data_IF_444352097241
#
_entry.id   IF_444352097241
#
_cell.length_a   1.000
_cell.length_b   1.000
_cell.length_c   1.000
_cell.angle_alpha   90.00
_cell.angle_beta   90.00
_cell.angle_gamma   90.00
#
_symmetry.space_group_name_H-M   'P 1'
#
loop_
_entity.id
_entity.type
_entity.pdbx_description
1 polymer ?
#
# COMPACT_ATOMS: atom_id res chain seq x y z
N UNK A 1 -2.21 10.56 25.11
CA UNK A 1 -0.93 10.63 24.00
C UNK A 1 -1.46 9.91 22.62
N UNK A 2 -0.98 10.99 21.76
CA UNK A 2 -1.75 11.08 20.40
C UNK A 2 -0.78 9.74 19.87
N UNK A 3 -1.35 8.57 19.93
CA UNK A 3 -0.66 7.35 19.05
C UNK A 3 -1.09 7.58 17.92
N UNK A 4 -0.59 8.21 16.62
CA UNK A 4 -0.50 8.45 15.20
C UNK A 4 0.21 7.20 14.40
N UNK A 5 0.04 5.65 15.07
CA UNK A 5 0.98 5.21 14.25
C UNK A 5 0.99 5.44 12.81
N UNK A 6 2.02 5.54 12.43
CA UNK A 6 2.20 5.93 10.49
C UNK A 6 2.38 4.51 9.45
N UNK A 7 1.31 4.38 8.77
CA UNK A 7 1.24 3.15 8.08
C UNK A 7 2.51 2.37 7.57
N UNK A 8 3.81 3.15 7.33
CA UNK A 8 4.98 3.13 6.62
C UNK A 8 5.38 2.09 7.78
N UNK A 9 5.29 2.99 8.66
CA UNK A 9 6.28 2.26 10.00
C UNK A 9 5.93 0.52 10.16
N UNK A 10 4.35 0.98 10.37
CA UNK A 10 3.51 -0.56 10.74
C UNK A 10 3.38 -1.68 9.62
N UNK A 11 4.19 -1.44 8.03
CA UNK A 11 4.47 -2.17 7.29
C UNK A 11 5.83 -2.53 7.41
N UNK A 12 6.96 -1.51 7.94
CA UNK A 12 8.29 -2.21 8.24
C UNK A 12 7.53 -3.35 9.24
N UNK A 13 7.53 -3.40 10.56
CA UNK A 13 7.03 -3.86 11.62
C UNK A 13 6.21 -5.29 11.15
N UNK A 14 5.34 -5.14 10.82
CA UNK A 14 4.22 -6.31 9.68
C UNK A 14 5.31 -7.37 8.83
N UNK A 15 6.52 -6.49 8.13
CA UNK A 15 7.42 -7.17 7.22
C UNK A 15 8.43 -7.45 8.21
N UNK A 16 9.16 -7.49 8.99
CA UNK A 16 10.43 -8.00 9.73
C UNK A 16 9.99 -9.24 10.47
N UNK A 17 8.02 -9.61 10.72
CA UNK A 17 8.26 -10.47 11.16
C UNK A 17 8.05 -11.99 10.07
N UNK A 18 7.89 -11.76 8.36
CA UNK A 18 7.84 -12.44 7.60
C UNK A 18 8.95 -13.69 7.73
N UNK A 19 8.69 -15.35 7.23
CA UNK A 19 9.51 -16.31 7.09
C UNK A 19 9.96 -15.76 6.22
N UNK A 20 11.00 -16.87 5.38
CA UNK A 20 12.17 -17.34 4.44
C UNK A 20 11.33 -17.29 2.78
N UNK A 21 10.00 -18.03 3.28
CA UNK A 21 9.21 -18.18 2.35
C UNK A 21 8.12 -16.93 2.01
N UNK A 22 7.13 -16.12 2.95
CA UNK A 22 6.90 -15.21 2.83
C UNK A 22 7.62 -14.01 1.75
N UNK A 23 9.11 -13.84 2.24
CA UNK A 23 10.05 -13.19 1.82
C UNK A 23 10.43 -13.70 0.41
N UNK A 24 10.58 -14.39 -0.11
CA UNK A 24 10.77 -14.92 -1.48
C UNK A 24 9.76 -14.67 -2.22
N UNK A 25 8.51 -15.19 -1.67
CA UNK A 25 7.02 -14.76 -2.91
C UNK A 25 7.29 -13.48 -2.85
N UNK A 26 7.37 -12.21 -2.01
CA UNK A 26 6.94 -11.01 -2.03
C UNK A 26 9.01 -10.49 -3.16
N UNK A 27 9.60 -11.08 -3.15
CA UNK A 27 10.58 -10.80 -4.21
C UNK A 27 10.43 -11.37 -5.76
N UNK A 28 9.53 -12.41 -5.84
CA UNK A 28 8.99 -13.22 -7.21
C UNK A 28 8.29 -12.03 -7.49
N UNK A 29 7.24 -11.44 -6.88
CA UNK A 29 6.21 -10.27 -7.35
C UNK A 29 7.00 -9.28 -7.47
N UNK A 30 8.53 -8.84 -7.67
CA UNK A 30 9.32 -7.68 -7.97
C UNK A 30 9.08 -6.67 -6.55
N UNK A 31 8.49 -7.25 -5.33
CA UNK A 31 8.58 -6.05 -4.62
C UNK A 31 9.60 -6.20 -3.44
N UNK A 32 10.68 -6.95 -3.57
CA UNK A 32 11.79 -7.14 -2.67
C UNK A 32 12.30 -6.05 -1.97
N UNK A 33 12.64 -4.99 -2.36
CA UNK A 33 12.51 -3.71 -2.28
C UNK A 33 12.10 -3.06 -0.91
N UNK A 34 10.68 -3.37 -0.76
CA UNK A 34 9.65 -3.14 0.50
C UNK A 34 9.98 -3.92 1.03
N UNK A 35 10.53 -4.93 1.60
CA UNK A 35 11.27 -6.04 2.49
C UNK A 35 12.44 -5.38 2.90
N UNK A 36 12.81 -4.10 2.64
CA UNK A 36 14.10 -3.54 2.98
C UNK A 36 13.72 -2.24 4.28
N UNK A 37 12.44 -2.04 4.36
CA UNK A 37 11.53 -0.71 4.77
C UNK A 37 11.71 -1.13 6.69
N UNK A 38 11.95 -2.14 6.73
CA UNK A 38 12.22 -3.04 8.23
C UNK A 38 13.46 -2.01 8.69
N UNK A 39 12.99 -1.09 10.34
CA UNK A 39 13.79 -0.55 11.01
C UNK A 39 13.91 0.62 10.40
N UNK A 40 13.55 1.28 9.44
CA UNK A 40 13.75 2.58 9.08
C UNK A 40 12.80 3.82 10.50
N UNK A 41 13.30 3.45 11.06
CA UNK A 41 12.65 5.05 12.13
C UNK A 41 13.13 6.26 12.20
N UNK A 42 13.05 6.82 10.84
CA UNK A 42 13.00 8.05 10.85
C UNK A 42 12.33 9.21 11.44
N UNK A 43 12.81 9.93 12.32
CA UNK A 43 12.17 11.14 13.30
C UNK A 43 11.30 11.69 12.18
N UNK A 44 9.58 12.19 12.85
CA UNK A 44 8.97 12.79 12.08
C UNK A 44 9.30 14.33 11.99
N UNK A 45 9.81 14.49 12.36
CA UNK A 45 10.54 15.95 11.79
C UNK A 45 11.01 15.95 10.70
N UNK A 46 11.84 15.18 11.10
CA UNK A 46 12.85 15.24 9.26
C UNK A 46 11.86 14.96 8.35
N UNK A 47 10.92 13.80 8.22
CA UNK A 47 10.19 13.71 7.25
C UNK A 47 9.68 14.87 6.61
N UNK A 48 8.66 15.01 7.76
CA UNK A 48 8.16 16.53 7.53
C UNK A 48 8.68 17.74 6.54
N UNK A 49 10.20 17.94 7.67
CA UNK A 49 10.65 18.88 7.05
C UNK A 49 11.55 18.60 5.54
N UNK A 50 11.85 17.32 5.15
CA UNK A 50 11.74 16.55 3.74
C UNK A 50 10.76 16.63 2.95
N UNK A 51 9.53 16.70 3.32
CA UNK A 51 8.37 17.28 2.82
C UNK A 51 8.31 18.47 2.20
N UNK A 52 8.71 19.45 3.22
CA UNK A 52 8.53 21.25 3.13
C UNK A 52 9.40 21.50 1.72
N UNK A 53 10.03 20.61 1.58
CA UNK A 53 11.07 20.96 0.60
C UNK A 53 11.41 20.08 -1.09
N UNK A 54 10.20 19.29 -1.05
CA UNK A 54 9.69 19.09 -2.67
C UNK A 54 8.61 19.91 -3.03
N UNK A 55 8.97 19.99 -4.47
CA UNK A 55 8.12 20.63 -5.39
C UNK A 55 7.20 19.99 -6.10
N UNK A 56 6.42 19.43 -5.63
CA UNK A 56 5.24 18.63 -6.26
C UNK A 56 5.16 18.46 -7.57
N UNK A 57 5.04 19.58 -8.49
CA UNK A 57 4.78 19.70 -9.76
C UNK A 57 6.13 19.79 -10.52
N UNK A 58 7.30 20.45 -9.91
CA UNK A 58 8.72 20.22 -10.77
C UNK A 58 9.21 18.92 -10.61
N UNK A 59 8.93 18.25 -9.75
CA UNK A 59 9.04 16.87 -9.22
C UNK A 59 10.56 17.03 -8.42
N UNK A 60 10.78 17.88 -7.30
CA UNK A 60 12.56 18.16 -7.08
C UNK A 60 12.23 18.17 -6.13
N UNK A 61 13.35 18.19 -5.53
CA UNK A 61 13.66 18.32 -3.85
C UNK A 61 14.51 19.53 -4.22
N UNK A 62 14.34 20.75 -3.47
CA UNK A 62 14.72 22.24 -3.43
C UNK A 62 15.37 22.00 -1.96
N UNK A 63 17.01 21.99 -1.68
CA UNK A 63 17.48 22.34 -0.62
C UNK A 63 17.56 23.92 -0.22
N UNK A 64 18.06 24.37 1.18
CA UNK A 64 17.60 25.60 1.35
C UNK A 64 18.98 26.63 0.69
N UNK A 65 19.84 25.95 0.02
CA UNK A 65 20.67 27.11 -0.56
C UNK A 65 20.81 26.55 -2.04
N UNK A 66 19.33 26.07 -1.92
CA UNK A 66 18.69 26.55 -4.36
C UNK A 66 19.08 25.23 -4.65
N UNK A 67 20.11 24.44 -3.74
CA UNK A 67 20.46 23.01 -4.92
C UNK A 67 19.04 21.98 -5.30
N UNK A 68 18.73 21.66 -6.68
CA UNK A 68 17.63 20.79 -6.85
C UNK A 68 17.94 19.19 -6.96
N UNK A 69 17.76 18.29 -6.43
CA UNK A 69 17.82 17.38 -7.61
C UNK A 69 16.28 17.01 -7.64
N UNK A 70 16.32 16.16 -9.21
CA UNK A 70 15.29 16.34 -9.28
C UNK A 70 14.77 14.33 -9.28
N UNK A 71 13.48 13.99 -8.78
CA UNK A 71 13.06 13.30 -8.68
C UNK A 71 12.30 12.78 -9.79
N UNK A 72 13.11 11.19 -10.05
CA UNK A 72 12.26 10.33 -11.55
C UNK A 72 11.99 9.10 -10.95
N UNK A 73 11.27 8.37 -11.89
CA UNK A 73 10.49 7.45 -11.71
C UNK A 73 11.48 5.81 -11.33
N UNK A 74 12.83 6.58 -12.31
CA UNK A 74 13.80 5.59 -12.27
C UNK A 74 14.57 5.26 -10.87
N UNK A 75 14.53 6.26 -9.82
CA UNK A 75 15.00 6.38 -8.85
C UNK A 75 14.24 5.48 -7.61
N UNK A 76 12.60 6.09 -8.12
CA UNK A 76 11.61 5.13 -7.31
C UNK A 76 11.97 3.43 -7.33
N UNK A 77 12.26 3.11 -8.69
CA UNK A 77 12.38 1.62 -8.61
C UNK A 77 13.53 1.24 -7.98
N UNK A 78 14.99 2.44 -8.18
CA UNK A 78 15.67 1.90 -7.66
C UNK A 78 15.97 1.99 -6.10
N UNK A 79 14.96 2.50 -5.46
CA UNK A 79 14.92 2.20 -4.01
C UNK A 79 13.78 1.53 -3.50
N UNK A 80 12.39 1.27 -4.55
CA UNK A 80 11.81 0.40 -4.15
C UNK A 80 11.88 -1.11 -4.30
N UNK A 81 12.48 -1.11 -5.32
CA UNK A 81 12.75 -2.61 -6.35
C UNK A 81 11.22 -2.54 -7.16
N UNK A 82 10.35 -1.35 -6.87
CA UNK A 82 9.10 -1.27 -8.00
C UNK A 82 9.22 -1.31 -9.31
N UNK A 83 8.64 -2.63 -10.33
CA UNK A 83 8.99 -2.15 -11.56
C UNK A 83 8.41 -1.18 -12.28
N UNK A 84 9.30 -0.88 -13.46
CA UNK A 84 8.70 0.55 -14.43
C UNK A 84 8.34 -0.31 -15.66
N UNK A 85 7.17 0.66 -15.87
CA UNK A 85 6.38 0.32 -17.29
C UNK A 85 5.34 0.37 -17.76
N UNK A 86 5.05 0.69 -18.70
CA UNK A 86 3.53 0.68 -18.46
C UNK A 86 3.57 -0.64 -19.07
N UNK A 87 2.37 -1.07 -17.51
CA UNK A 87 1.64 -2.42 -17.55
C UNK A 87 0.10 -1.71 -17.33
N UNK A 88 -0.76 -2.00 -18.73
CA UNK A 88 -2.21 -2.16 -19.07
C UNK A 88 -2.61 -2.63 -17.95
N UNK A 89 -3.02 -1.84 -17.14
CA UNK A 89 -4.15 -2.63 -15.87
C UNK A 89 -5.93 -3.09 -16.97
N UNK A 90 -6.02 -4.04 -16.97
CA UNK A 90 -7.64 -4.40 -17.82
C UNK A 90 -8.45 -3.30 -17.09
N UNK A 91 -9.36 -3.29 -17.95
CA UNK A 91 -10.47 -2.60 -17.25
C UNK A 91 -11.51 -3.32 -17.49
N UNK A 92 -11.51 -4.46 -18.72
CA UNK A 92 -12.64 -5.19 -18.55
C UNK A 92 -12.14 -6.76 -18.07
N UNK A 93 -12.84 -7.54 -17.90
CA UNK A 93 -12.43 -9.15 -17.48
C UNK A 93 -13.30 -9.42 -18.29
N UNK A 94 -12.54 -10.16 -19.61
CA UNK A 94 -13.18 -10.92 -20.35
C UNK A 94 -12.67 -12.33 -20.55
N UNK A 95 -12.56 -13.01 -19.44
CA UNK A 95 -12.29 -14.11 -19.09
C UNK A 95 -12.80 -14.60 -17.50
N UNK A 96 -13.61 -15.52 -17.77
CA UNK A 96 -14.50 -16.05 -17.07
C UNK A 96 -14.32 -16.45 -15.84
N UNK A 97 -13.34 -17.14 -15.65
CA UNK A 97 -11.98 -17.52 -15.00
C UNK A 97 -11.27 -16.50 -14.04
N UNK A 98 -11.31 -15.51 -14.50
CA UNK A 98 -10.64 -13.93 -13.82
C UNK A 98 -11.37 -13.71 -12.71
N UNK A 99 -12.74 -13.77 -13.69
CA UNK A 99 -14.58 -13.02 -13.06
C UNK A 99 -14.54 -13.52 -11.61
N UNK A 100 -14.27 -14.79 -12.13
CA UNK A 100 -14.91 -15.64 -10.98
C UNK A 100 -13.85 -15.91 -9.65
N UNK A 101 -12.58 -15.54 -10.21
CA UNK A 101 -11.18 -15.17 -9.42
C UNK A 101 -11.79 -13.57 -8.57
N UNK A 102 -11.75 -12.93 -9.51
CA UNK A 102 -12.29 -11.45 -8.52
C UNK A 102 -13.27 -11.92 -7.87
N UNK A 103 -14.43 -12.11 -8.35
CA UNK A 103 -15.86 -12.62 -7.05
C UNK A 103 -15.66 -13.13 -6.18
N UNK A 104 -14.44 -14.23 -6.01
CA UNK A 104 -13.70 -14.87 -4.61
C UNK A 104 -13.19 -14.09 -4.06
N UNK A 105 -12.43 -13.19 -4.47
CA UNK A 105 -11.40 -11.86 -3.57
C UNK A 105 -12.42 -11.39 -3.22
N UNK A 106 -13.20 -10.51 -3.75
CA UNK A 106 -14.62 -9.87 -3.36
C UNK A 106 -14.95 -10.30 -1.99
N UNK A 107 -15.44 -11.89 -1.72
CA UNK A 107 -15.85 -12.42 -0.90
C UNK A 107 -15.13 -12.89 0.31
N UNK A 108 -13.51 -12.66 0.13
CA UNK A 108 -12.77 -12.85 0.56
C UNK A 108 -11.94 -11.77 1.42
N UNK A 109 -11.86 -10.73 0.94
CA UNK A 109 -11.46 -9.34 1.22
C UNK A 109 -12.58 -8.54 1.55
N UNK A 110 -13.85 -8.30 0.59
CA UNK A 110 -14.55 -6.99 1.04
C UNK A 110 -15.73 -7.38 1.98
N UNK A 111 -15.57 -6.31 2.63
CA UNK A 111 -16.98 -5.91 3.90
C UNK A 111 -17.75 -5.30 3.25
N UNK A 112 -18.88 -6.11 3.57
CA UNK A 112 -20.16 -5.29 3.31
C UNK A 112 -20.50 -4.59 4.39
N UNK A 113 -20.75 -2.99 4.16
CA UNK A 113 -21.29 -2.08 5.16
C UNK A 113 -22.54 -2.19 4.99
N UNK A 114 -23.54 -2.16 6.36
CA UNK A 114 -24.86 -1.93 6.25
C UNK A 114 -25.53 -0.88 5.30
N UNK A 115 -24.77 0.04 4.86
CA UNK A 115 -25.29 1.55 4.13
C UNK A 115 -24.85 1.18 2.58
N UNK A 116 -24.93 -0.10 2.42
CA UNK A 116 -24.38 -0.79 1.08
C UNK A 116 -23.06 -0.78 0.45
N UNK A 117 -22.04 0.30 1.12
CA UNK A 117 -20.63 0.41 0.65
C UNK A 117 -19.80 -1.29 0.93
N UNK A 118 -19.06 -0.74 -0.12
CA UNK A 118 -17.79 -2.10 -0.25
C UNK A 118 -16.93 -1.60 0.11
N UNK A 119 -16.13 -2.23 0.74
CA UNK A 119 -14.93 -1.79 0.88
C UNK A 119 -14.23 -3.23 1.61
N UNK A 120 -12.38 -3.17 1.25
CA UNK A 120 -11.77 -4.32 2.21
C UNK A 120 -10.99 -3.81 3.65
N UNK A 121 -11.46 -4.66 4.20
CA UNK A 121 -10.88 -4.05 5.65
C UNK A 121 -9.64 -4.79 6.12
N UNK A 122 -8.63 -3.70 6.69
CA UNK A 122 -7.31 -3.55 6.44
C UNK A 122 -6.89 -4.85 7.42
N UNK A 123 -7.89 -5.10 8.71
CA UNK A 123 -8.00 -6.16 9.56
C UNK A 123 -7.69 -7.90 8.74
N UNK A 124 -8.68 -7.64 8.27
CA UNK A 124 -9.14 -9.01 6.88
C UNK A 124 -7.52 -9.50 6.44
N UNK A 125 -6.84 -8.33 5.44
CA UNK A 125 -5.69 -8.12 5.18
C UNK A 125 -4.56 -8.86 6.05
N UNK A 126 -4.53 -8.15 7.40
CA UNK A 126 -3.73 -8.32 8.44
C UNK A 126 -3.96 -9.78 8.58
N UNK A 127 -4.65 -9.83 9.19
CA UNK A 127 -5.47 -11.50 9.67
C UNK A 127 -4.37 -12.58 8.50
N UNK A 128 -4.56 -12.04 7.37
CA UNK A 128 -3.74 -13.39 6.03
C UNK A 128 -2.65 -13.18 5.84
N UNK A 129 -1.70 -11.72 6.28
CA UNK A 129 -0.73 -11.30 5.89
C UNK A 129 0.29 -12.34 7.56
N UNK A 130 -0.22 -11.50 8.88
CA UNK A 130 0.20 -12.64 9.80
C UNK A 130 0.25 -13.44 10.29
N UNK A 131 -0.94 -14.30 9.78
CA UNK A 131 -1.25 -15.88 9.57
C UNK A 131 -0.11 -16.95 9.00
N UNK A 132 -0.18 -18.27 9.28
CA UNK A 132 0.21 -19.03 8.51
C UNK A 132 0.11 -18.95 7.13
N UNK A 133 1.42 -19.19 6.02
CA UNK A 133 1.25 -19.29 5.07
C UNK A 133 0.70 -20.49 4.10
N UNK A 134 -0.71 -20.85 4.18
CA UNK A 134 -1.45 -22.01 3.26
C UNK A 134 -1.67 -21.61 1.53
N UNK A 135 -1.84 -21.01 1.83
CA UNK A 135 -2.27 -20.45 -0.18
C UNK A 135 -1.23 -18.91 -0.51
N UNK A 136 -0.26 -19.75 -1.32
CA UNK A 136 1.01 -18.44 -1.64
C UNK A 136 -0.29 -17.19 -2.90
N UNK A 137 -1.09 -17.72 -3.64
CA UNK A 137 -1.84 -16.62 -3.90
C UNK A 137 -2.30 -15.60 -3.49
N UNK A 138 -3.38 -16.05 -2.18
CA UNK A 138 -3.92 -15.60 -1.11
C UNK A 138 -3.11 -14.44 -0.63
N UNK A 139 -1.77 -14.88 0.02
CA UNK A 139 -0.92 -14.02 0.56
C UNK A 139 -0.47 -13.31 -0.41
N UNK A 140 -0.18 -13.33 -2.06
CA UNK A 140 0.62 -12.83 -2.95
C UNK A 140 -0.77 -11.30 -2.91
N UNK A 141 -1.86 -11.59 -3.10
CA UNK A 141 -3.16 -10.43 -2.88
C UNK A 141 -2.85 -9.65 -2.00
N UNK A 142 -3.29 -10.39 -0.88
CA UNK A 142 -2.86 -9.66 0.52
C UNK A 142 -1.86 -8.66 0.93
N UNK A 143 -1.16 -9.14 0.36
CA UNK A 143 0.64 -8.21 0.18
C UNK A 143 0.26 -7.11 -0.61
N UNK A 144 0.29 -7.57 -1.71
CA UNK A 144 -0.38 -6.28 -2.50
C UNK A 144 -1.41 -5.41 -2.28
N UNK A 145 -2.64 -5.48 -1.72
CA UNK A 145 -3.53 -4.56 -1.08
C UNK A 145 -3.18 -3.89 0.07
N UNK A 146 -2.05 -4.47 1.14
CA UNK A 146 -1.45 -3.96 1.84
C UNK A 146 -0.39 -2.78 1.50
N UNK A 147 0.52 -3.21 0.90
CA UNK A 147 1.59 -2.21 -0.24
C UNK A 147 0.98 -1.23 -0.75
N UNK A 148 -0.20 -1.43 -1.78
CA UNK A 148 -0.68 -0.51 -2.24
C UNK A 148 -1.58 0.82 -1.23
N UNK A 149 -1.95 0.18 -0.29
CA UNK A 149 -2.90 0.81 0.80
C UNK A 149 -2.47 1.68 1.77
N UNK A 150 -0.62 1.11 2.45
CA UNK A 150 0.00 1.37 3.29
C UNK A 150 1.15 1.98 2.94
N UNK A 151 2.11 2.06 1.66
CA UNK A 151 3.12 2.50 1.06
C UNK A 151 2.91 3.18 -0.17
N UNK A 152 2.14 2.28 -1.41
CA UNK A 152 1.97 3.13 -2.60
C UNK A 152 1.23 4.39 -3.04
N UNK A 153 -0.22 4.27 -2.77
CA UNK A 153 -0.93 5.33 -2.78
C UNK A 153 -1.01 5.83 -1.03
N UNK A 154 -0.83 6.88 -1.19
CA UNK A 154 -0.89 7.48 -0.25
C UNK A 154 -2.36 8.17 0.61
N UNK A 155 -3.03 8.20 1.47
CA UNK A 155 -4.31 8.26 2.31
C UNK A 155 -5.34 8.54 1.64
N UNK A 156 -4.89 9.65 0.85
CA UNK A 156 -5.97 10.49 -0.35
C UNK A 156 -6.53 9.91 -1.73
N UNK A 157 -6.02 8.56 -2.06
CA UNK A 157 -5.83 8.32 -3.09
C UNK A 157 -7.37 7.26 -3.22
N UNK A 158 -7.42 6.06 -2.41
CA UNK A 158 -8.70 5.51 -2.03
C UNK A 158 -10.10 5.92 -1.93
N UNK A 159 -9.89 7.47 -1.65
CA UNK A 159 -10.92 7.96 -1.63
C UNK A 159 -11.16 9.13 -3.12
N UNK A 160 -10.90 8.98 -3.78
CA UNK A 160 -11.12 9.76 -5.01
C UNK A 160 -12.05 9.55 -5.96
N UNK A 161 -12.18 7.99 -6.06
CA UNK A 161 -12.60 7.50 -6.60
C UNK A 161 -14.12 6.63 -6.64
N UNK A 162 -14.51 7.03 -5.14
CA UNK A 162 -16.00 6.93 -5.10
C UNK A 162 -16.35 8.51 -4.52
N UNK A 163 -17.40 8.86 -5.58
CA UNK A 163 -18.08 9.99 -6.00
C UNK A 163 -18.03 10.97 -4.37
N UNK A 164 -17.39 12.07 -5.02
CA UNK A 164 -17.57 13.09 -3.35
C UNK A 164 -18.67 13.49 -2.70
N UNK A 165 -19.56 12.87 -2.88
CA UNK A 165 -20.87 12.99 -1.81
C UNK A 165 -21.06 11.88 -0.89
N UNK A 166 -20.24 11.01 -0.86
CA UNK A 166 -19.71 9.97 0.30
C UNK A 166 -19.30 10.10 1.64
N UNK A 167 -20.83 10.47 2.63
CA UNK A 167 -20.23 10.56 3.61
C UNK A 167 -19.57 9.29 4.41
N UNK A 168 -18.74 9.42 5.28
CA UNK A 168 -17.34 8.49 5.49
C UNK A 168 -18.16 7.57 6.62
N UNK A 169 -18.32 6.53 6.16
CA UNK A 169 -19.20 5.50 7.41
C UNK A 169 -18.20 5.30 8.49
N UNK A 170 -19.31 5.97 9.49
CA UNK A 170 -18.45 5.33 10.65
C UNK A 170 -17.67 4.13 11.35
N UNK A 171 -18.68 3.39 10.63
CA UNK A 171 -18.04 1.94 10.36
C UNK A 171 -17.22 1.29 9.69
N UNK A 172 -16.15 1.92 9.28
CA UNK A 172 -15.01 1.85 8.47
C UNK A 172 -13.41 2.48 9.52
N UNK A 173 -14.05 3.29 10.33
CA UNK A 173 -13.57 4.18 11.47
C UNK A 173 -13.22 3.55 12.82
N UNK A 174 -13.72 2.32 13.20
CA UNK A 174 -13.67 2.28 14.80
C UNK A 174 -12.71 0.58 14.75
N UNK A 175 -11.46 1.37 15.17
CA UNK A 175 -10.23 0.90 15.80
C UNK A 175 -10.10 1.89 17.08
N UNK A 176 -11.12 1.56 17.98
CA UNK A 176 -10.10 2.74 19.18
C UNK A 176 -9.52 1.37 20.81
#
# INVERSE_FOLDING_TARGET
>A
EVNFNCRVETFGQIVKQFDERKKRLVAEMGFAGLLHFVDKGLPRNLCYWLCTMVDVKRRVLVLKDGLEFPLSKIQVHWVLGIPIGPRHVPKVCEDDAMENEVARLCESFVTRCPSGHRGVSRKTILEVIEGPLEDDSEFKKAFMMMAVNDVIDGPDKLSSNVSEDAPSCECCREGK
#
